data_IF_036920903645
#
_entry.id   IF_036920903645
#
_cell.length_a   1.000
_cell.length_b   1.000
_cell.length_c   1.000
_cell.angle_alpha   90.00
_cell.angle_beta   90.00
_cell.angle_gamma   90.00
#
_symmetry.space_group_name_H-M   'P 1'
#
loop_
_entity.id
_entity.type
_entity.pdbx_description
1 polymer ?
#
# COMPACT_ATOMS: atom_id res chain seq x y z
N UNK A 1 -12.40 -72.14 -19.28
CA UNK A 1 -11.02 -71.29 -19.16
C UNK A 1 -11.70 -69.39 -19.76
N UNK A 2 -13.52 -69.36 -19.88
CA UNK A 2 -13.67 -67.55 -20.34
C UNK A 2 -14.09 -67.07 -19.03
N UNK A 3 -14.19 -67.55 -17.87
CA UNK A 3 -14.76 -67.40 -16.58
C UNK A 3 -13.12 -66.61 -15.82
N UNK A 4 -11.67 -67.06 -16.42
CA UNK A 4 -10.80 -66.32 -14.95
C UNK A 4 -9.98 -64.98 -16.36
N UNK A 5 -10.39 -64.76 -17.50
CA UNK A 5 -9.98 -63.56 -18.56
C UNK A 5 -10.88 -62.33 -17.83
N UNK A 6 -12.48 -62.24 -17.46
CA UNK A 6 -12.89 -61.42 -17.46
C UNK A 6 -12.88 -60.76 -15.90
N UNK A 7 -12.27 -61.47 -14.78
CA UNK A 7 -11.53 -61.69 -13.66
C UNK A 7 -10.28 -60.60 -13.67
N UNK A 8 -9.62 -60.66 -14.33
CA UNK A 8 -7.91 -59.72 -14.82
C UNK A 8 -8.68 -58.41 -14.99
N UNK A 9 -9.39 -58.21 -16.15
CA UNK A 9 -9.78 -57.38 -16.48
C UNK A 9 -10.40 -56.36 -15.59
N UNK A 10 -10.95 -56.79 -14.74
CA UNK A 10 -11.83 -56.19 -13.64
C UNK A 10 -10.87 -55.40 -12.94
N UNK A 11 -9.79 -56.10 -12.39
CA UNK A 11 -8.82 -55.77 -11.35
C UNK A 11 -8.00 -54.87 -12.40
N UNK A 12 -7.42 -54.97 -13.27
CA UNK A 12 -6.57 -53.62 -13.96
C UNK A 12 -7.68 -52.59 -13.89
N UNK A 13 -8.87 -52.56 -13.91
CA UNK A 13 -9.66 -51.43 -14.26
C UNK A 13 -9.98 -50.76 -13.11
N UNK A 14 -9.87 -51.37 -11.64
CA UNK A 14 -10.16 -51.10 -10.64
C UNK A 14 -9.27 -50.40 -10.25
N UNK A 15 -7.66 -50.59 -10.17
CA UNK A 15 -6.36 -50.28 -10.03
C UNK A 15 -6.23 -48.95 -11.29
N UNK A 16 -6.71 -49.02 -12.08
CA UNK A 16 -6.53 -47.66 -13.01
C UNK A 16 -7.60 -46.80 -12.49
N UNK A 17 -8.51 -47.24 -12.31
CA UNK A 17 -9.75 -45.99 -11.48
C UNK A 17 -8.82 -45.44 -9.84
N UNK A 18 -8.16 -46.34 -9.19
CA UNK A 18 -7.67 -45.16 -8.04
C UNK A 18 -6.20 -44.88 -8.38
N UNK A 19 -5.71 -45.17 -9.41
CA UNK A 19 -4.48 -44.29 -9.64
C UNK A 19 -5.44 -43.13 -10.59
N UNK A 20 -5.88 -42.91 -11.11
CA UNK A 20 -6.60 -41.91 -11.47
C UNK A 20 -7.08 -41.19 -10.14
N UNK A 21 -7.33 -41.60 -9.48
CA UNK A 21 -8.55 -40.48 -7.96
C UNK A 21 -7.58 -40.21 -7.52
N UNK A 22 -6.36 -40.41 -7.70
CA UNK A 22 -5.14 -39.23 -7.19
C UNK A 22 -4.73 -38.15 -8.30
N UNK A 23 -5.20 -37.99 -9.30
CA UNK A 23 -4.91 -36.54 -9.59
C UNK A 23 -5.54 -35.41 -9.21
N UNK A 24 -5.33 -34.64 -8.08
CA UNK A 24 -6.07 -33.50 -7.67
C UNK A 24 -6.25 -33.21 -8.76
N UNK A 25 -8.32 -33.66 -9.18
CA UNK A 25 -9.00 -32.40 -9.52
C UNK A 25 -9.22 -30.95 -9.37
N UNK A 26 -8.39 -30.32 -10.35
CA UNK A 26 -8.23 -28.95 -9.83
C UNK A 26 -9.28 -28.42 -10.42
N UNK A 27 -10.21 -28.25 -9.34
CA UNK A 27 -11.73 -27.30 -9.30
C UNK A 27 -11.18 -26.04 -10.01
N UNK A 28 -11.73 -25.90 -11.20
CA UNK A 28 -11.78 -24.90 -11.83
C UNK A 28 -12.52 -23.75 -11.40
N UNK A 29 -12.14 -23.14 -10.56
CA UNK A 29 -13.20 -21.70 -10.00
C UNK A 29 -13.11 -20.58 -11.00
N UNK A 30 -14.42 -19.74 -10.76
CA UNK A 30 -14.22 -18.86 -11.46
C UNK A 30 -14.21 -17.48 -10.31
N UNK A 31 -12.78 -16.74 -11.27
CA UNK A 31 -12.67 -15.52 -10.84
C UNK A 31 -12.97 -14.09 -11.33
N UNK A 32 -13.90 -13.27 -11.20
CA UNK A 32 -13.89 -12.05 -11.52
C UNK A 32 -12.96 -10.77 -11.10
N UNK A 33 -12.01 -10.53 -12.45
CA UNK A 33 -11.33 -9.32 -12.23
C UNK A 33 -11.71 -8.05 -12.45
N UNK A 34 -11.75 -6.99 -11.54
CA UNK A 34 -11.88 -5.48 -11.72
C UNK A 34 -10.42 -4.71 -12.12
N UNK A 35 -9.85 -4.51 -12.70
CA UNK A 35 -8.72 -3.95 -12.58
C UNK A 35 -9.10 -2.25 -13.01
N UNK A 36 -8.57 -1.47 -12.71
CA UNK A 36 -8.03 0.23 -12.58
C UNK A 36 -7.17 -0.24 -14.17
N UNK A 37 -7.51 0.89 -14.52
CA UNK A 37 -6.61 1.30 -16.17
C UNK A 37 -5.42 1.71 -15.94
N UNK A 38 -4.30 1.23 -16.83
CA UNK A 38 -3.30 1.50 -17.08
C UNK A 38 -1.91 0.96 -16.46
N UNK A 39 -1.45 1.63 -15.67
CA UNK A 39 -0.02 0.47 -15.04
C UNK A 39 -0.57 -0.75 -14.39
N UNK A 40 -1.96 0.00 -13.41
CA UNK A 40 -2.50 -1.00 -12.67
C UNK A 40 -2.75 -2.35 -13.34
N UNK A 41 -3.41 -2.18 -14.49
CA UNK A 41 -4.00 -3.58 -15.49
C UNK A 41 -2.36 -4.07 -16.07
N UNK A 42 -1.36 -3.21 -16.29
CA UNK A 42 0.09 -3.95 -17.04
C UNK A 42 0.56 -4.97 -16.01
N UNK A 43 0.37 -4.29 -14.62
CA UNK A 43 0.74 -5.40 -13.44
C UNK A 43 0.04 -6.24 -13.25
N UNK A 44 -1.22 -6.63 -13.21
CA UNK A 44 -2.16 -7.36 -13.21
C UNK A 44 -2.72 -8.32 -14.03
N UNK A 45 -2.30 -7.78 -15.26
CA UNK A 45 -2.09 -8.77 -16.55
C UNK A 45 -1.32 -9.97 -16.62
N UNK A 46 -0.37 -9.20 -15.90
CA UNK A 46 1.04 -10.97 -15.87
C UNK A 46 0.06 -11.78 -14.95
N UNK A 47 -0.67 -11.79 -13.90
CA UNK A 47 -0.89 -12.27 -12.74
C UNK A 47 -2.33 -12.73 -13.49
N UNK A 48 -3.18 -12.27 -13.54
CA UNK A 48 -4.27 -12.75 -14.72
C UNK A 48 -3.86 -13.64 -15.76
N UNK A 49 -3.26 -13.59 -16.66
CA UNK A 49 -2.53 -14.66 -17.71
C UNK A 49 -2.47 -15.69 -17.08
N UNK A 50 -1.52 -15.90 -16.12
CA UNK A 50 -0.79 -16.96 -15.54
C UNK A 50 -2.41 -17.64 -14.66
N UNK A 51 -3.23 -17.20 -14.26
CA UNK A 51 -3.85 -18.01 -13.14
C UNK A 51 -4.96 -18.79 -14.66
N UNK A 52 -5.14 -17.86 -15.44
CA UNK A 52 -5.80 -18.23 -16.39
C UNK A 52 -4.85 -19.86 -17.21
N UNK A 53 -4.01 -19.57 -17.43
CA UNK A 53 -2.49 -21.07 -17.85
C UNK A 53 -2.71 -21.82 -17.22
N UNK A 54 -3.04 -21.40 -15.89
CA UNK A 54 -3.24 -22.91 -14.36
C UNK A 54 -4.51 -23.70 -14.58
N UNK A 55 -5.48 -22.48 -15.40
CA UNK A 55 -6.99 -23.48 -15.65
C UNK A 55 -7.88 -23.08 -15.04
N UNK A 56 -8.12 -21.77 -14.24
CA UNK A 56 -8.71 -20.87 -13.50
C UNK A 56 -9.31 -19.80 -14.49
N UNK A 57 -11.03 -20.26 -14.25
CA UNK A 57 -11.77 -19.51 -15.15
C UNK A 57 -11.99 -18.05 -14.83
N UNK A 58 -10.96 -17.38 -15.61
CA UNK A 58 -10.73 -15.25 -15.47
C UNK A 58 -11.80 -14.70 -16.31
N UNK A 59 -12.64 -14.07 -15.69
CA UNK A 59 -13.21 -13.15 -16.32
C UNK A 59 -12.59 -11.77 -16.02
N UNK A 60 -11.94 -11.12 -17.02
CA UNK A 60 -11.96 -9.42 -16.87
C UNK A 60 -12.78 -8.42 -17.51
N UNK A 61 -13.04 -7.41 -16.08
CA UNK A 61 -14.16 -6.56 -16.37
C UNK A 61 -13.96 -4.81 -16.82
N UNK A 62 -14.12 -4.28 -17.90
CA UNK A 62 -13.27 -3.38 -18.42
C UNK A 62 -14.09 -2.64 -19.24
N UNK A 63 -14.27 -0.63 -19.03
CA UNK A 63 -14.20 0.13 -19.84
C UNK A 63 -14.42 0.14 -21.37
N UNK A 64 -15.41 0.20 -21.72
CA UNK A 64 -15.50 0.35 -23.15
C UNK A 64 -14.53 1.76 -24.47
N UNK A 65 -14.17 2.32 -23.06
CA UNK A 65 -12.92 2.78 -23.58
C UNK A 65 -11.39 2.76 -23.26
N UNK A 66 -10.94 1.12 -22.92
CA UNK A 66 -10.05 0.70 -22.39
C UNK A 66 -9.35 0.82 -23.65
N UNK A 67 -7.59 0.74 -23.15
CA UNK A 67 -6.90 0.45 -24.41
C UNK A 67 -6.14 -0.53 -24.24
N UNK A 68 -5.46 -0.93 -23.64
CA UNK A 68 -4.51 -2.05 -22.68
C UNK A 68 -5.02 -3.30 -22.19
N UNK A 69 -6.23 -3.36 -21.99
CA UNK A 69 -7.37 -4.55 -21.54
C UNK A 69 -7.48 -5.23 -23.05
N UNK A 70 -6.74 -6.18 -24.07
CA UNK A 70 -7.23 -6.81 -25.11
C UNK A 70 -7.48 -8.18 -24.79
N UNK A 71 -8.67 -8.76 -25.34
CA UNK A 71 -8.52 -10.38 -25.37
C UNK A 71 -7.39 -11.04 -25.35
N UNK A 72 -7.66 -12.56 -24.88
CA UNK A 72 -6.53 -12.97 -24.48
C UNK A 72 -6.88 -14.46 -24.45
N UNK A 73 -6.25 -15.69 -24.90
CA UNK A 73 -6.77 -16.75 -24.82
C UNK A 73 -7.20 -17.34 -23.23
N UNK A 74 -6.13 -16.80 -22.98
CA UNK A 74 -6.25 -17.04 -20.88
C UNK A 74 -6.98 -16.24 -20.12
N UNK A 75 -7.93 -15.33 -20.58
CA UNK A 75 -9.32 -14.83 -19.99
C UNK A 75 -10.14 -14.51 -21.03
N UNK A 76 -11.26 -14.38 -20.54
CA UNK A 76 -12.81 -13.93 -20.96
C UNK A 76 -12.64 -12.20 -20.77
N UNK A 77 -12.47 -11.51 -21.26
CA UNK A 77 -13.06 -9.72 -21.70
C UNK A 77 -14.32 -9.31 -21.41
N UNK A 78 -14.81 -9.01 -20.97
CA UNK A 78 -16.58 -7.82 -21.04
C UNK A 78 -15.91 -6.84 -20.96
N UNK A 79 -16.89 -6.25 -21.76
CA UNK A 79 -17.06 -4.67 -21.52
C UNK A 79 -17.73 -3.98 -21.07
N UNK A 80 -18.14 -2.91 -20.49
CA UNK A 80 -19.23 -2.07 -20.15
C UNK A 80 -18.83 -0.57 -20.27
N UNK A 81 -19.63 0.07 -20.52
CA UNK A 81 -20.14 1.62 -21.18
C UNK A 81 -19.62 2.34 -19.71
N UNK A 82 -18.58 3.67 -20.28
CA UNK A 82 -18.75 4.70 -19.32
C UNK A 82 -18.76 5.86 -20.24
N UNK A 83 -18.89 7.02 -19.46
CA UNK A 83 -18.87 8.74 -19.92
C UNK A 83 -17.75 9.15 -20.38
N UNK A 84 -16.55 8.54 -20.14
CA UNK A 84 -15.15 9.18 -20.32
C UNK A 84 -14.45 7.95 -21.92
N UNK A 85 -13.71 8.85 -22.68
CA UNK A 85 -13.28 8.17 -23.64
C UNK A 85 -12.08 8.60 -24.80
N UNK A 86 -11.57 9.48 -24.46
CA UNK A 86 -9.97 9.93 -25.24
C UNK A 86 -8.82 11.19 -24.38
N UNK A 87 -9.46 11.35 -23.08
CA UNK A 87 -8.17 11.93 -22.57
C UNK A 87 -7.18 11.83 -22.07
N UNK A 88 -7.34 10.52 -21.35
CA UNK A 88 -6.20 9.70 -20.75
C UNK A 88 -5.39 9.40 -21.79
N UNK A 89 -5.56 9.11 -23.19
CA UNK A 89 -4.51 8.84 -24.44
C UNK A 89 -3.44 9.99 -24.59
N UNK A 90 -3.80 10.79 -24.39
CA UNK A 90 -2.73 11.56 -24.73
C UNK A 90 -1.81 12.32 -23.70
N UNK A 91 -1.86 11.81 -22.55
CA UNK A 91 -1.18 12.28 -21.41
C UNK A 91 -0.07 10.81 -20.98
N UNK A 92 -0.76 9.75 -21.86
CA UNK A 92 0.17 8.95 -21.76
C UNK A 92 1.56 8.73 -22.69
N UNK A 93 0.80 9.18 -24.25
CA UNK A 93 1.81 9.96 -25.42
C UNK A 93 2.47 10.71 -24.95
N UNK A 94 2.46 11.89 -24.14
CA UNK A 94 2.84 12.93 -23.61
C UNK A 94 3.75 12.28 -23.11
N UNK A 95 3.91 11.59 -21.38
CA UNK A 95 5.34 11.23 -21.02
C UNK A 95 6.07 10.49 -21.85
N UNK A 96 5.71 9.42 -22.70
CA UNK A 96 6.47 8.82 -23.32
C UNK A 96 7.71 9.80 -24.64
N UNK A 97 6.92 11.08 -25.02
CA UNK A 97 7.70 11.72 -25.80
C UNK A 97 8.90 12.63 -24.61
N UNK A 98 7.89 12.66 -23.94
CA UNK A 98 9.02 13.75 -22.90
C UNK A 98 10.26 13.02 -22.19
N UNK A 99 9.45 11.44 -21.74
CA UNK A 99 11.56 11.24 -21.22
C UNK A 99 12.00 10.94 -22.72
N UNK A 100 11.43 10.61 -23.97
CA UNK A 100 12.29 10.40 -25.25
C UNK A 100 13.35 11.45 -25.51
N UNK A 101 12.68 12.75 -25.09
CA UNK A 101 13.76 13.93 -24.74
C UNK A 101 14.24 13.99 -23.79
N UNK A 102 14.48 13.71 -23.08
CA UNK A 102 15.13 13.90 -21.84
C UNK A 102 16.62 13.81 -21.94
N UNK A 103 17.34 13.53 -23.56
CA UNK A 103 18.54 13.85 -23.47
C UNK A 103 19.06 12.43 -22.94
N UNK A 104 20.66 12.86 -22.94
CA UNK A 104 21.92 12.37 -22.25
C UNK A 104 21.37 12.22 -20.66
N UNK A 105 20.90 13.12 -20.31
CA UNK A 105 21.02 13.91 -18.81
C UNK A 105 19.76 13.01 -18.21
N UNK A 106 19.01 12.75 -18.74
CA UNK A 106 17.66 11.80 -18.18
C UNK A 106 16.31 12.61 -17.72
N UNK A 107 16.31 11.84 -16.90
CA UNK A 107 15.31 12.77 -16.10
C UNK A 107 15.14 12.08 -14.49
N UNK A 108 14.53 13.08 -13.89
CA UNK A 108 14.41 13.02 -12.68
C UNK A 108 12.22 12.66 -12.44
N UNK A 109 12.22 11.82 -11.63
CA UNK A 109 10.97 11.35 -11.10
C UNK A 109 10.41 12.34 -9.56
N UNK A 110 9.83 12.90 -9.70
CA UNK A 110 9.18 13.71 -8.34
C UNK A 110 7.81 13.61 -7.82
N UNK A 111 7.58 12.88 -7.08
CA UNK A 111 6.10 12.79 -6.14
C UNK A 111 6.14 12.47 -4.84
N UNK A 112 5.32 13.59 -3.99
CA UNK A 112 5.42 13.61 -2.62
C UNK A 112 3.76 12.25 -2.05
N UNK A 113 3.70 11.62 -2.97
CA UNK A 113 2.24 10.83 -2.38
C UNK A 113 1.19 11.35 -3.41
N UNK A 114 0.12 10.61 -2.68
CA UNK A 114 -1.35 10.54 -2.96
C UNK A 114 -1.75 11.58 -2.21
N UNK A 115 -1.39 11.63 -0.70
CA UNK A 115 -1.93 12.24 0.49
C UNK A 115 -1.67 14.08 0.49
N UNK A 116 -0.70 14.14 -0.17
CA UNK A 116 0.23 15.37 -0.71
C UNK A 116 0.26 15.85 -1.84
N UNK A 117 -1.49 16.87 -2.44
CA UNK A 117 -1.71 16.98 -3.92
C UNK A 117 -0.93 18.09 -4.15
N UNK A 118 -0.51 18.99 -2.76
CA UNK A 118 -0.02 20.33 -2.78
C UNK A 118 0.57 20.70 -1.81
N UNK A 119 2.16 22.05 -2.07
CA UNK A 119 2.54 22.04 -0.92
C UNK A 119 2.49 23.90 -0.78
N UNK A 120 2.98 24.63 0.37
CA UNK A 120 2.44 26.06 0.63
C UNK A 120 3.36 26.53 -0.79
N UNK A 121 2.79 27.35 -1.11
CA UNK A 121 3.53 28.09 -2.91
C UNK A 121 4.98 28.86 -2.58
N UNK A 122 5.24 29.44 -1.68
CA UNK A 122 6.81 29.61 -1.51
C UNK A 122 7.54 28.28 -1.35
N UNK A 123 7.13 27.71 -0.54
CA UNK A 123 7.70 25.91 -0.80
C UNK A 123 8.06 25.62 -2.07
N UNK A 124 7.02 25.39 -2.72
CA UNK A 124 6.77 25.13 -4.18
C UNK A 124 7.97 26.18 -4.97
N UNK A 125 7.70 27.07 -4.99
CA UNK A 125 8.79 28.26 -5.54
C UNK A 125 10.06 27.87 -5.29
N UNK A 126 10.47 27.81 -4.10
CA UNK A 126 11.79 27.48 -3.90
C UNK A 126 12.18 26.21 -4.45
N UNK A 127 11.46 24.91 -4.18
CA UNK A 127 11.50 23.39 -4.92
C UNK A 127 12.05 24.14 -6.37
N UNK A 128 10.90 24.49 -7.18
CA UNK A 128 11.02 25.22 -8.51
C UNK A 128 11.98 25.63 -8.83
N UNK A 129 12.94 26.54 -8.04
CA UNK A 129 14.05 27.51 -8.76
C UNK A 129 15.46 25.91 -8.39
N UNK A 130 15.54 25.37 -7.38
CA UNK A 130 15.89 24.36 -7.47
C UNK A 130 15.65 22.97 -8.15
N UNK A 131 14.59 23.09 -9.03
CA UNK A 131 14.71 21.90 -9.94
C UNK A 131 15.16 22.83 -11.78
N UNK A 132 14.65 24.20 -11.48
CA UNK A 132 15.14 24.65 -12.67
C UNK A 132 16.93 24.78 -12.92
N UNK A 133 17.75 24.12 -12.12
CA UNK A 133 19.03 24.75 -11.81
C UNK A 133 19.74 23.12 -12.38
N UNK A 134 19.03 22.34 -12.27
CA UNK A 134 19.42 21.16 -12.96
C UNK A 134 19.15 20.33 -14.70
N UNK A 135 20.33 19.70 -14.81
CA UNK A 135 20.16 19.74 -16.56
C UNK A 135 19.33 18.71 -17.02
N UNK A 136 18.98 17.70 -16.05
CA UNK A 136 17.38 16.46 -16.22
C UNK A 136 16.08 17.53 -16.30
N UNK A 137 15.35 16.60 -17.69
CA UNK A 137 14.44 16.89 -17.17
C UNK A 137 13.53 16.75 -15.72
N UNK A 138 12.40 17.33 -15.34
CA UNK A 138 11.55 16.82 -14.38
C UNK A 138 10.18 16.85 -14.53
N UNK A 139 9.71 15.59 -14.18
CA UNK A 139 8.12 15.12 -13.63
C UNK A 139 7.45 15.40 -12.50
N UNK A 140 7.07 16.34 -12.38
CA UNK A 140 6.83 16.85 -10.51
C UNK A 140 5.32 16.48 -10.34
N UNK A 141 4.92 15.54 -10.29
CA UNK A 141 3.41 15.22 -9.37
C UNK A 141 3.26 16.22 -8.87
N UNK A 142 2.07 16.90 -9.47
CA UNK A 142 1.71 18.71 -8.39
C UNK A 142 0.51 19.04 -8.68
N UNK A 143 -0.53 19.27 -8.13
CA UNK A 143 -2.06 19.62 -8.54
C UNK A 143 -2.39 20.87 -7.73
N UNK A 144 -1.41 21.39 -7.39
CA UNK A 144 -1.49 23.22 -6.77
C UNK A 144 -1.33 24.40 -7.76
N UNK A 145 -1.44 25.43 -7.53
CA UNK A 145 -1.13 26.80 -8.12
C UNK A 145 0.55 26.34 -8.96
N UNK A 146 0.68 26.80 -10.18
CA UNK A 146 1.90 26.45 -10.49
C UNK A 146 2.81 27.81 -9.92
N UNK A 147 4.01 27.39 -9.57
CA UNK A 147 4.88 28.17 -9.22
C UNK A 147 5.33 29.30 -9.95
N UNK A 148 5.93 30.59 -9.59
CA UNK A 148 6.78 31.31 -10.40
C UNK A 148 8.07 30.87 -9.92
N UNK A 149 8.59 31.17 -11.34
CA UNK A 149 10.29 30.60 -11.73
C UNK A 149 10.31 29.00 -11.80
N UNK A 150 9.05 28.38 -12.14
CA UNK A 150 8.94 27.10 -12.87
C UNK A 150 10.25 26.93 -14.11
N UNK A 151 10.94 26.26 -14.06
CA UNK A 151 11.93 25.87 -15.43
C UNK A 151 11.12 25.37 -16.42
N UNK A 152 11.90 25.46 -17.74
CA UNK A 152 11.45 25.01 -18.78
C UNK A 152 11.66 23.27 -18.91
N UNK A 153 12.53 22.63 -18.09
CA UNK A 153 12.98 21.25 -18.03
C UNK A 153 12.02 21.00 -17.28
N UNK A 154 10.83 21.50 -16.24
CA UNK A 154 10.21 20.78 -15.33
C UNK A 154 9.04 20.86 -15.64
N UNK A 155 8.08 19.86 -15.97
CA UNK A 155 6.77 19.35 -16.02
C UNK A 155 5.89 19.03 -15.37
N UNK A 156 4.97 20.00 -14.87
CA UNK A 156 4.01 19.50 -13.43
C UNK A 156 2.81 18.76 -14.46
N UNK A 157 2.57 17.73 -13.32
CA UNK A 157 1.55 16.84 -14.19
C UNK A 157 0.48 16.07 -12.86
N UNK A 158 -0.52 15.75 -12.80
CA UNK A 158 -1.77 15.81 -11.82
C UNK A 158 -1.76 14.07 -11.09
N UNK A 159 -0.74 13.23 -12.01
CA UNK A 159 -0.80 12.02 -12.44
C UNK A 159 0.83 11.69 -12.94
N UNK A 160 1.09 10.14 -12.33
CA UNK A 160 2.35 9.90 -12.61
C UNK A 160 2.38 8.56 -13.01
N UNK A 161 2.50 7.50 -14.00
CA UNK A 161 3.15 6.22 -14.23
C UNK A 161 4.25 6.03 -13.40
N UNK A 162 4.25 6.26 -11.92
CA UNK A 162 5.42 6.44 -11.69
C UNK A 162 6.57 5.02 -11.47
N UNK A 163 5.91 3.93 -11.11
CA UNK A 163 6.80 2.70 -11.10
C UNK A 163 7.21 2.93 -12.90
N UNK A 164 6.24 2.55 -13.91
CA UNK A 164 7.19 2.75 -15.38
C UNK A 164 7.61 3.68 -15.41
N UNK A 165 7.87 4.90 -14.99
CA UNK A 165 8.78 6.01 -15.06
C UNK A 165 10.04 5.81 -14.25
N UNK A 166 10.37 5.12 -13.34
CA UNK A 166 11.46 4.49 -12.41
C UNK A 166 12.13 3.12 -13.09
N UNK A 167 11.35 2.76 -13.45
CA UNK A 167 11.41 1.56 -14.64
C UNK A 167 12.20 1.64 -15.85
N UNK A 168 12.38 2.92 -16.47
CA UNK A 168 12.67 3.58 -17.91
C UNK A 168 14.21 3.83 -17.31
N UNK A 169 14.97 3.38 -18.30
CA UNK A 169 16.79 3.09 -17.96
C UNK A 169 17.36 4.81 -18.09
N UNK A 170 16.85 5.56 -18.46
CA UNK A 170 16.74 7.08 -18.60
C UNK A 170 16.39 8.05 -16.92
N UNK A 171 15.47 7.05 -15.83
CA UNK A 171 15.70 7.59 -14.63
C UNK A 171 16.75 7.57 -13.65
N UNK A 172 16.88 8.60 -13.15
CA UNK A 172 18.46 9.46 -12.96
C UNK A 172 18.19 9.19 -11.05
N UNK A 173 17.14 9.89 -10.73
CA UNK A 173 16.66 9.88 -9.55
C UNK A 173 15.47 10.21 -9.13
N UNK A 174 14.98 10.04 -7.99
CA UNK A 174 13.79 9.76 -7.51
C UNK A 174 13.78 10.90 -6.08
N UNK A 175 12.95 12.05 -6.13
CA UNK A 175 12.34 12.97 -5.07
C UNK A 175 11.04 12.39 -4.61
N UNK A 176 11.22 12.15 -3.37
CA UNK A 176 10.25 11.17 -2.60
C UNK A 176 9.79 11.92 -1.30
N UNK A 177 8.75 11.51 -0.92
CA UNK A 177 7.94 11.49 0.58
C UNK A 177 8.57 10.78 1.40
N UNK A 178 9.17 9.79 1.48
CA UNK A 178 9.64 8.22 1.60
C UNK A 178 8.63 7.36 2.30
N UNK A 179 7.42 7.59 1.68
CA UNK A 179 6.96 7.03 2.41
C UNK A 179 6.91 5.45 1.63
N UNK A 180 6.26 4.23 2.33
CA UNK A 180 6.79 3.17 2.57
C UNK A 180 6.76 2.25 0.81
N UNK A 181 5.92 2.83 0.23
CA UNK A 181 5.81 1.94 -1.63
C UNK A 181 6.69 2.39 -2.01
N UNK A 182 7.18 3.76 -2.15
CA UNK A 182 7.78 4.91 -3.45
C UNK A 182 8.88 4.53 -3.25
N UNK A 183 9.53 3.62 -1.68
CA UNK A 183 10.66 3.71 -1.46
C UNK A 183 10.87 2.45 -2.13
N UNK A 184 10.31 1.44 -2.14
CA UNK A 184 10.28 -0.04 -2.53
C UNK A 184 10.15 0.16 -3.83
N UNK A 185 9.13 0.53 -4.42
CA UNK A 185 9.50 1.02 -6.09
C UNK A 185 10.86 1.56 -6.70
N UNK A 186 11.29 2.81 -5.18
CA UNK A 186 13.11 3.06 -5.40
C UNK A 186 13.80 1.98 -6.31
N UNK A 187 13.76 1.11 -4.73
CA UNK A 187 14.88 -0.04 -4.96
C UNK A 187 14.28 -0.91 -5.72
N UNK A 188 13.22 -1.41 -6.16
CA UNK A 188 13.15 -2.32 -7.47
C UNK A 188 13.72 -1.92 -9.00
N UNK A 189 13.78 -0.65 -8.91
CA UNK A 189 13.78 0.15 -9.97
C UNK A 189 15.64 0.13 -9.80
N UNK A 190 16.25 0.21 -8.53
CA UNK A 190 17.54 0.71 -8.67
C UNK A 190 17.82 2.43 -8.61
N UNK A 191 16.68 3.04 -8.49
CA UNK A 191 16.64 4.44 -8.54
C UNK A 191 17.15 5.43 -7.43
N UNK A 192 18.11 5.81 -7.35
CA UNK A 192 18.34 6.78 -6.06
C UNK A 192 17.78 7.58 -5.64
N UNK A 193 17.61 7.83 -4.58
CA UNK A 193 16.62 8.98 -4.30
C UNK A 193 17.01 10.09 -3.18
N UNK A 194 16.31 11.18 -3.21
CA UNK A 194 15.94 12.39 -2.58
C UNK A 194 14.79 12.13 -1.43
N UNK A 195 14.72 12.14 -0.41
CA UNK A 195 13.67 12.06 0.40
C UNK A 195 13.37 12.97 1.24
N UNK A 196 11.82 13.62 1.08
CA UNK A 196 11.57 14.83 1.67
C UNK A 196 10.49 14.28 2.66
N UNK A 197 10.50 13.52 3.98
CA UNK A 197 9.75 13.13 5.11
C UNK A 197 8.47 13.96 5.36
N UNK A 198 7.15 13.85 5.82
CA UNK A 198 6.40 14.50 5.74
C UNK A 198 5.92 14.29 6.97
N UNK A 199 5.62 12.95 7.12
CA UNK A 199 4.41 12.61 8.45
C UNK A 199 4.51 11.07 8.93
N UNK A 200 4.03 10.27 9.52
CA UNK A 200 4.24 9.14 10.16
C UNK A 200 5.02 8.26 9.64
N UNK A 201 5.07 6.89 8.64
CA UNK A 201 6.60 6.25 8.68
C UNK A 201 7.40 6.61 7.89
N UNK A 202 7.52 8.22 7.28
CA UNK A 202 8.55 8.32 6.47
C UNK A 202 9.97 8.74 6.64
N UNK A 203 9.78 9.21 7.73
CA UNK A 203 10.74 9.67 8.31
C UNK A 203 12.09 8.15 8.56
N UNK A 204 11.25 7.26 9.53
CA UNK A 204 11.89 6.06 10.02
C UNK A 204 12.40 5.34 8.26
N UNK A 205 11.53 5.45 7.36
CA UNK A 205 11.79 4.62 5.90
C UNK A 205 13.16 5.97 5.67
N UNK A 206 13.05 6.98 5.02
CA UNK A 206 14.11 7.55 5.23
C UNK A 206 15.17 7.75 5.37
N UNK A 207 15.60 7.47 7.08
CA UNK A 207 16.49 7.23 7.66
C UNK A 207 16.92 5.98 7.44
N UNK A 208 16.26 5.30 7.07
CA UNK A 208 16.81 3.30 6.86
C UNK A 208 17.61 3.55 5.20
N UNK A 209 16.98 3.94 4.05
CA UNK A 209 17.42 4.60 3.30
C UNK A 209 19.06 5.08 2.84
N UNK A 210 19.10 6.08 3.74
CA UNK A 210 20.22 7.17 4.13
C UNK A 210 21.46 6.33 4.56
N UNK A 211 20.84 5.70 5.74
CA UNK A 211 21.72 4.61 6.31
C UNK A 211 22.69 3.56 5.83
N UNK A 212 21.54 3.28 4.33
CA UNK A 212 22.45 2.47 3.39
C UNK A 212 23.00 3.20 2.42
N UNK A 213 23.68 4.26 2.43
CA UNK A 213 24.09 5.21 1.37
C UNK A 213 23.24 5.26 0.25
N UNK A 214 22.30 5.21 0.26
CA UNK A 214 21.25 4.68 -1.27
C UNK A 214 20.36 6.02 -1.54
N UNK A 215 20.29 7.08 -0.44
CA UNK A 215 19.91 8.25 -0.54
C UNK A 215 20.45 9.64 0.21
N UNK A 216 19.89 10.82 0.10
CA UNK A 216 19.55 11.73 1.28
C UNK A 216 18.89 12.29 1.41
N UNK A 217 18.19 12.87 3.04
CA UNK A 217 16.89 13.14 3.48
C UNK A 217 17.21 14.09 3.51
N UNK A 218 16.52 15.60 2.96
CA UNK A 218 16.15 16.23 3.14
C UNK A 218 14.91 17.11 4.84
N UNK A 219 15.66 18.05 5.10
CA UNK A 219 14.13 18.48 6.05
C UNK A 219 13.45 19.58 5.05
N UNK A 220 11.79 19.24 4.45
CA UNK A 220 11.27 19.88 3.56
C UNK A 220 11.59 21.55 4.18
N UNK A 221 11.07 21.90 5.77
CA UNK A 221 10.37 22.77 6.06
C UNK A 221 11.70 23.91 6.78
N UNK A 222 13.03 23.28 6.09
CA UNK A 222 14.12 24.19 6.66
C UNK A 222 15.05 23.76 5.07
N UNK A 223 14.94 23.22 4.08
CA UNK A 223 15.82 23.63 3.20
C UNK A 223 15.30 24.95 2.48
N UNK A 224 16.55 24.80 1.63
CA UNK A 224 16.75 26.08 1.03
C UNK A 224 17.06 24.99 -0.73
N UNK A 225 16.80 26.23 -1.74
CA UNK A 225 16.82 25.88 -2.96
C UNK A 225 18.01 25.47 -3.90
N UNK A 226 19.55 25.83 -3.19
CA UNK A 226 20.58 25.21 -2.97
C UNK A 226 20.57 23.73 -2.57
N UNK A 227 20.10 23.44 -1.30
CA UNK A 227 20.67 22.13 -0.82
C UNK A 227 19.84 20.64 -1.65
N UNK A 228 19.03 21.33 -1.71
CA UNK A 228 17.88 20.64 -2.93
C UNK A 228 18.73 20.62 -4.28
N UNK A 229 18.93 21.05 -4.62
CA UNK A 229 19.74 21.12 -6.36
C UNK A 229 21.14 20.61 -6.07
N UNK A 230 21.53 20.58 -4.86
CA UNK A 230 23.11 20.07 -4.11
C UNK A 230 22.84 18.27 -3.79
N UNK A 231 21.69 17.90 -3.12
CA UNK A 231 21.21 16.63 -3.09
C UNK A 231 20.98 15.81 -4.18
N UNK A 232 19.95 16.51 -5.27
CA UNK A 232 19.66 15.66 -6.40
C UNK A 232 20.96 15.31 -7.51
N UNK A 233 21.95 16.67 -7.32
CA UNK A 233 23.21 16.56 -8.33
C UNK A 233 24.25 15.18 -7.66
N UNK A 234 24.18 15.65 -5.69
CA UNK A 234 25.23 14.29 -5.52
C UNK A 234 24.72 13.11 -5.45
N UNK A 235 23.27 12.59 -5.45
CA UNK A 235 22.17 11.19 -5.95
C UNK A 235 22.64 10.92 -6.95
N UNK A 236 22.68 11.43 -8.36
CA UNK A 236 23.01 11.75 -9.69
C UNK A 236 24.56 11.52 -9.95
N UNK A 237 25.07 11.92 -9.86
CA UNK A 237 26.97 11.91 -10.31
C UNK A 237 27.96 11.39 -9.05
N UNK A 238 27.06 11.35 -7.93
CA UNK A 238 28.40 10.23 -6.96
C UNK A 238 28.15 8.86 -7.21
N UNK A 239 28.67 7.78 -7.69
CA UNK A 239 28.81 6.67 -7.92
C UNK A 239 28.17 5.72 -6.61
N UNK A 240 28.35 6.03 -5.68
CA UNK A 240 28.53 5.33 -3.88
C UNK A 240 26.63 5.27 -3.85
N UNK A 241 25.70 6.13 -4.22
CA UNK A 241 24.37 6.02 -4.02
C UNK A 241 23.98 5.04 -5.36
N UNK A 242 24.15 4.89 -6.42
CA UNK A 242 23.72 4.44 -7.73
C UNK A 242 24.27 2.70 -7.41
N UNK A 243 25.54 2.53 -7.14
CA UNK A 243 25.63 1.35 -6.42
C UNK A 243 25.23 0.55 -5.13
N UNK A 244 25.35 1.61 -4.14
CA UNK A 244 23.96 1.07 -3.09
C UNK A 244 22.88 0.61 -3.19
N UNK A 245 21.94 1.29 -4.13
CA UNK A 245 20.87 1.22 -4.42
C UNK A 245 20.37 -0.17 -5.74
N UNK A 246 21.85 -0.29 -6.34
CA UNK A 246 21.68 -1.45 -7.53
C UNK A 246 22.03 -2.56 -6.38
N UNK A 247 22.78 -2.85 -5.32
CA UNK A 247 23.35 -4.05 -4.36
C UNK A 247 21.64 -3.87 -3.43
N UNK A 248 21.11 -2.74 -2.82
CA UNK A 248 19.74 -2.86 -2.21
C UNK A 248 18.32 -3.68 -2.97
N UNK A 249 18.52 -2.78 -4.60
CA UNK A 249 17.83 -3.90 -5.20
C UNK A 249 17.99 -5.26 -5.99
N UNK A 250 19.46 -5.46 -6.17
CA UNK A 250 19.43 -7.26 -6.15
C UNK A 250 19.54 -7.96 -4.90
N UNK A 251 19.42 -7.26 -3.77
CA UNK A 251 19.16 -8.30 -2.36
C UNK A 251 17.31 -8.10 -2.27
N UNK A 252 16.78 -6.74 -3.09
CA UNK A 252 15.07 -6.99 -2.42
C UNK A 252 14.93 -7.87 -3.97
N UNK A 253 15.41 -8.35 -4.98
CA UNK A 253 14.59 -8.87 -6.47
C UNK A 253 14.91 -10.52 -5.82
N UNK A 254 16.41 -10.57 -5.16
CA UNK A 254 16.38 -11.99 -4.88
C UNK A 254 15.75 -12.60 -3.76
N UNK A 255 14.77 -13.72 -4.35
CA UNK A 255 13.50 -13.89 -3.50
C UNK A 255 13.77 -15.74 -3.79
N UNK A 256 13.37 -16.74 -2.64
CA UNK A 256 12.97 -18.13 -2.92
C UNK A 256 12.04 -18.55 -4.05
N UNK A 257 11.08 -17.54 -4.07
CA UNK A 257 9.89 -17.51 -5.06
C UNK A 257 9.58 -16.53 -5.95
N UNK A 258 9.10 -16.40 -6.77
CA UNK A 258 9.04 -15.66 -7.75
C UNK A 258 7.81 -14.80 -7.84
N UNK A 259 7.68 -13.51 -7.44
CA UNK A 259 6.69 -12.92 -7.40
C UNK A 259 5.32 -13.16 -7.82
N UNK A 260 5.55 -13.62 -9.18
CA UNK A 260 4.44 -13.64 -9.81
C UNK A 260 3.26 -14.95 -9.01
N UNK A 261 4.43 -16.17 -9.26
CA UNK A 261 3.97 -17.61 -8.60
C UNK A 261 3.50 -17.56 -7.24
N UNK A 262 4.37 -16.63 -6.10
CA UNK A 262 3.32 -16.16 -4.92
C UNK A 262 2.54 -15.50 -4.89
N UNK A 263 2.19 -14.44 -5.72
CA UNK A 263 0.80 -13.83 -5.61
C UNK A 263 -0.17 -14.87 -6.28
N UNK A 264 -0.09 -15.65 -7.52
CA UNK A 264 -1.05 -16.74 -7.90
C UNK A 264 -1.36 -17.67 -6.85
N UNK A 265 0.03 -18.19 -6.29
CA UNK A 265 -0.20 -18.94 -4.61
C UNK A 265 -1.44 -18.65 -4.11
N UNK A 266 -1.30 -17.62 -3.24
CA UNK A 266 -1.82 -16.77 -2.41
C UNK A 266 -3.79 -16.55 -3.17
N UNK A 267 -4.00 -16.32 -4.01
CA UNK A 267 -5.52 -16.06 -4.91
C UNK A 267 -5.64 -17.19 -5.07
N UNK A 268 -5.09 -18.63 -5.46
CA UNK A 268 -5.40 -20.18 -5.23
C UNK A 268 -6.00 -20.73 -4.24
N UNK A 269 -4.98 -19.82 -2.89
CA UNK A 269 -5.19 -20.07 -2.14
C UNK A 269 -6.21 -20.00 -0.97
N UNK A 270 -6.65 -18.22 -1.30
CA UNK A 270 -8.19 -18.00 -1.11
C UNK A 270 -9.46 -19.05 -1.40
N UNK A 271 -8.66 -19.42 -2.83
CA UNK A 271 -10.34 -20.16 -3.51
C UNK A 271 -10.16 -21.35 -3.01
N UNK A 272 -8.91 -22.42 -2.48
CA UNK A 272 -9.20 -23.14 -2.38
C UNK A 272 -9.55 -23.68 -0.85
N UNK A 273 -9.56 -22.26 -0.13
CA UNK A 273 -10.39 -22.49 1.52
C UNK A 273 -11.44 -21.20 1.37
N UNK A 274 -12.46 -21.28 0.47
CA UNK A 274 -13.99 -20.75 -0.10
C UNK A 274 -13.44 -19.38 0.58
N UNK A 275 -12.92 -18.28 0.53
CA UNK A 275 -12.80 -17.21 0.82
C UNK A 275 -11.60 -16.72 1.73
N UNK A 276 -11.13 -17.97 2.75
CA UNK A 276 -10.29 -18.28 3.88
C UNK A 276 -11.17 -16.80 5.07
N UNK A 277 -11.57 -17.52 5.58
CA UNK A 277 -12.74 -16.90 6.27
C UNK A 277 -11.73 -16.57 7.43
N UNK A 278 -10.60 -17.49 7.54
CA UNK A 278 -10.06 -17.43 9.21
C UNK A 278 -8.69 -16.24 9.08
N UNK A 279 -8.47 -16.36 7.32
CA UNK A 279 -7.81 -14.54 7.70
C UNK A 279 -8.53 -13.34 7.68
N UNK A 280 -9.66 -13.28 7.89
CA UNK A 280 -10.26 -11.91 7.62
C UNK A 280 -10.58 -11.39 9.18
N UNK A 281 -10.46 -10.26 9.49
CA UNK A 281 -10.68 -9.49 10.67
C UNK A 281 -12.13 -9.67 10.75
N UNK A 282 -12.39 -10.51 12.14
CA UNK A 282 -13.45 -10.15 12.93
C UNK A 282 -14.21 -9.29 13.38
N UNK A 283 -13.43 -8.03 13.33
CA UNK A 283 -14.04 -6.61 13.07
C UNK A 283 -14.95 -6.44 11.98
N UNK A 284 -15.20 -7.16 10.69
CA UNK A 284 -16.03 -7.07 9.97
C UNK A 284 -17.32 -7.77 10.74
N UNK A 285 -17.22 -8.85 11.47
CA UNK A 285 -18.64 -9.37 11.92
C UNK A 285 -19.49 -8.99 13.11
N UNK A 286 -18.71 -7.63 13.76
CA UNK A 286 -19.04 -7.12 14.88
C UNK A 286 -20.07 -6.49 14.88
N UNK A 287 -21.49 -6.20 15.40
CA UNK A 287 -22.24 -5.41 15.41
C UNK A 287 -21.95 -4.19 16.42
N UNK A 288 -22.50 -3.16 16.19
CA UNK A 288 -22.06 -1.81 16.76
C UNK A 288 -21.69 -1.64 18.52
N UNK A 289 -22.53 -2.65 18.94
CA UNK A 289 -22.86 -2.79 20.58
C UNK A 289 -21.06 -3.55 20.75
N UNK A 290 -20.73 -4.17 20.25
CA UNK A 290 -19.19 -5.17 20.38
C UNK A 290 -18.39 -4.42 19.91
N UNK A 291 -18.76 -3.54 19.03
CA UNK A 291 -17.24 -2.79 18.32
C UNK A 291 -17.15 -1.63 19.20
N UNK A 292 -17.72 -1.13 20.14
CA UNK A 292 -17.70 -0.14 20.75
C UNK A 292 -17.18 -0.68 22.51
N UNK A 293 -17.93 -1.69 22.48
CA UNK A 293 -17.52 -2.41 24.02
C UNK A 293 -18.01 -1.72 24.76
N UNK A 294 -19.80 -1.60 24.64
CA UNK A 294 -20.66 -1.18 25.17
C UNK A 294 -21.25 -1.78 26.57
N UNK A 295 -21.22 -3.06 26.14
CA UNK A 295 -21.64 -4.38 27.68
C UNK A 295 -20.59 -4.48 28.46
N UNK A 296 -18.93 -3.93 27.77
CA UNK A 296 -17.75 -3.85 29.01
C UNK A 296 -17.58 -2.18 29.79
N UNK A 297 -18.22 -1.70 29.09
CA UNK A 297 -18.48 -0.23 29.24
C UNK A 297 -19.61 -0.23 30.00
N UNK A 298 -20.57 -0.76 29.97
CA UNK A 298 -21.31 -0.45 31.23
C UNK A 298 -21.40 -1.91 32.27
N UNK A 299 -20.50 -2.42 32.18
CA UNK A 299 -20.14 -3.66 33.48
C UNK A 299 -19.10 -2.57 34.24
N UNK A 300 -18.37 -2.35 33.80
CA UNK A 300 -17.20 -1.27 34.35
C UNK A 300 -17.79 0.18 35.35
N UNK A 301 -18.65 0.29 34.49
CA UNK A 301 -19.47 2.30 35.22
C UNK A 301 -20.19 1.38 36.21
N UNK A 302 -21.01 0.17 36.07
CA UNK A 302 -21.82 -0.35 37.39
C UNK A 302 -21.07 -1.27 38.60
N UNK A 303 -19.96 -1.43 38.30
CA UNK A 303 -19.21 -1.48 39.20
C UNK A 303 -18.41 -0.08 40.22
N UNK A 304 -17.95 0.54 39.51
CA UNK A 304 -17.66 1.68 39.36
C UNK A 304 -18.63 2.36 40.45
N UNK A 305 -20.04 2.73 40.16
CA UNK A 305 -21.02 3.10 40.77
C UNK A 305 -21.27 2.72 42.37
N UNK A 306 -21.18 1.52 42.20
CA UNK A 306 -21.83 0.29 42.93
C UNK A 306 -20.68 0.67 44.12
N UNK A 307 -19.57 1.07 44.24
CA UNK A 307 -18.06 0.60 45.04
C UNK A 307 -18.40 2.46 45.65
N UNK A 308 -18.39 3.08 44.66
CA UNK A 308 -18.83 4.61 45.20
C UNK A 308 -19.53 5.00 46.26
N UNK A 309 -21.28 4.05 45.75
CA UNK A 309 -22.38 4.17 46.72
C UNK A 309 -22.22 3.43 47.78
N UNK A 310 -21.58 2.18 48.04
CA UNK A 310 -21.47 2.03 48.79
C UNK A 310 -20.40 2.64 49.71
N UNK A 311 -19.36 3.30 49.45
CA UNK A 311 -18.79 4.08 50.23
C UNK A 311 -18.89 5.48 50.68
N UNK A 312 -19.59 5.80 49.74
CA UNK A 312 -20.78 7.01 50.39
C UNK A 312 -21.65 6.71 51.50
N UNK A 313 -22.78 5.55 51.19
CA UNK A 313 -23.39 4.81 52.56
C UNK A 313 -22.12 4.50 53.70
N UNK A 314 -20.86 4.17 53.66
CA UNK A 314 -20.21 3.95 54.71
C UNK A 314 -19.83 4.93 55.19
N UNK A 315 -19.39 5.74 54.83
CA UNK A 315 -18.86 7.17 55.07
C UNK A 315 -20.55 8.01 56.09
N UNK A 316 -21.09 8.04 55.43
CA UNK A 316 -22.52 8.93 55.94
C UNK A 316 -22.98 7.99 57.26
N UNK A 317 -22.69 6.60 57.32
CA UNK A 317 -22.51 5.58 58.38
C UNK A 317 -21.73 6.58 59.50
N UNK A 318 -20.61 6.03 59.22
CA UNK A 318 -19.98 6.29 60.00
C UNK A 318 -19.93 7.88 60.62
N UNK A 319 -19.74 9.15 60.13
CA UNK A 319 -20.54 10.40 60.07
C UNK A 319 -21.67 10.34 61.21
N UNK A 320 -22.79 9.88 60.96
CA UNK A 320 -23.46 10.05 61.28
C UNK A 320 -23.36 9.09 62.75
N UNK A 321 -22.78 8.02 62.99
CA UNK A 321 -22.09 7.48 64.26
C UNK A 321 -21.58 7.82 65.12
N UNK A 322 -20.74 8.39 64.39
CA UNK A 322 -19.35 9.48 64.85
C UNK A 322 -20.15 10.91 65.62
N UNK A 323 -21.08 11.67 64.93
CA UNK A 323 -21.85 12.61 65.50
C UNK A 323 -23.34 12.43 66.41
N UNK A 324 -23.36 11.57 66.33
CA UNK A 324 -24.82 11.15 67.18
C UNK A 324 -23.99 10.62 68.54
N UNK A 325 -23.05 10.67 68.79
CA UNK A 325 -22.28 10.09 70.14
C UNK A 325 -21.99 11.08 70.93
N UNK A 326 -21.84 12.25 70.47
CA UNK A 326 -21.89 13.36 71.18
C UNK A 326 -22.89 14.14 72.13
N UNK A 327 -24.20 13.83 72.41
CA UNK A 327 -25.41 14.28 72.56
C UNK A 327 -25.72 13.63 73.72
N UNK A 328 -24.73 12.51 74.54
CA UNK A 328 -25.63 12.21 75.71
C UNK A 328 -24.52 12.06 76.90
N UNK A 329 -24.17 12.67 77.39
CA UNK A 329 -24.09 12.91 78.61
C UNK A 329 -24.71 13.82 79.55
N UNK A 330 -25.79 13.07 80.72
CA UNK A 330 -26.12 13.56 81.65
C UNK A 330 -26.31 12.50 82.55
N UNK A 331 -26.52 11.55 83.85
CA UNK A 331 -27.47 12.49 84.90
C UNK A 331 -26.61 12.54 86.24
N UNK A 332 -27.45 13.88 86.88
CA UNK A 332 -28.21 13.24 88.31
C UNK A 332 -27.25 13.36 89.44
N UNK A 333 -26.77 14.14 90.60
CA UNK A 333 -27.38 14.53 91.47
C UNK A 333 -26.78 14.37 92.55
N UNK A 334 -26.53 14.96 94.14
CA UNK A 334 -27.61 15.29 95.23
C UNK A 334 -27.75 16.17 95.84
N UNK A 335 -28.60 16.78 96.77
CA UNK A 335 -29.16 17.49 98.26
C UNK A 335 -27.78 18.00 98.77
N UNK A 336 -28.68 18.93 99.68
CA UNK A 336 -29.38 19.07 100.40
C UNK A 336 -30.19 20.69 99.89
#
# INVERSE_FOLDING_TARGET
MRLWSNMELSVYRIFVLLYLGGVPFIEAEKLLVLPLDGSHWLSMRILVENLGQRGNQVVVLAPHSNIYIHPSENYILRTYPVPYSKQLLKEQMEFEKLVNSSGEHGFVVFSLGSMVSEIPINKATDIAEALKSIPQQVLWRYTGKTPPNLGENTHLVKWLPQNDLLAHPKARAFITHAGSHGIYEGICNAVPMVMLPLFGDQMDNAKRIESRGAGLTLNVLHMTSEDLSNAVKAVINNPVYKENIQRLSSLHLDRPVHPLDLAVHWVEFVMRHKGAPHLRPAAHDLNWFQYYSLDVIGFLMFFLLTTLFISLKCCTFVFRRCCKRSSKQKPKSKSQ
#
